data_IF_243420207933
#
_entry.id   IF_243420207933
#
_cell.length_a   1.000
_cell.length_b   1.000
_cell.length_c   1.000
_cell.angle_alpha   90.00
_cell.angle_beta   90.00
_cell.angle_gamma   90.00
#
_symmetry.space_group_name_H-M   'P 1'
#
loop_
_entity.id
_entity.type
_entity.pdbx_description
1 polymer ?
#
# COMPACT_ATOMS: atom_id res chain seq x y z
N UNK A 1 -0.61 6.76 16.33
CA UNK A 1 0.94 6.58 15.40
C UNK A 1 0.66 6.16 14.32
N UNK A 2 0.55 6.40 13.47
CA UNK A 2 0.67 6.17 11.80
C UNK A 2 1.37 5.25 11.54
N UNK A 3 1.43 3.64 11.44
CA UNK A 3 2.04 2.78 11.10
C UNK A 3 3.26 2.92 9.75
N UNK A 4 4.21 2.66 9.69
CA UNK A 4 4.67 2.57 8.54
C UNK A 4 4.58 1.90 7.90
N UNK A 5 3.87 1.03 6.77
CA UNK A 5 3.45 -0.06 5.95
C UNK A 5 4.27 -0.27 4.92
N UNK A 6 5.33 -1.33 5.01
CA UNK A 6 6.02 -1.71 3.57
C UNK A 6 5.60 -1.93 2.16
N UNK A 7 5.53 -1.06 1.43
CA UNK A 7 4.38 -1.42 -0.09
C UNK A 7 6.02 -2.09 -0.94
N UNK A 8 5.58 -2.75 -2.18
CA UNK A 8 6.48 -3.31 -2.96
C UNK A 8 5.87 -2.50 -4.33
N UNK A 9 6.60 -1.44 -4.45
CA UNK A 9 6.85 -0.87 -6.42
C UNK A 9 7.36 -1.95 -7.65
N UNK A 10 5.96 -2.50 -8.06
CA UNK A 10 6.22 -3.68 -9.25
C UNK A 10 6.33 -2.46 -10.48
N UNK A 11 6.57 -1.55 -10.23
CA UNK A 11 7.30 -0.80 -11.58
C UNK A 11 8.67 -0.77 -11.64
N UNK A 12 8.88 -0.20 -10.22
CA UNK A 12 10.38 -0.10 -9.79
C UNK A 12 11.29 -0.92 -9.34
N UNK A 13 10.28 -2.32 -9.22
CA UNK A 13 11.14 -3.55 -8.69
C UNK A 13 11.76 -3.44 -7.38
N UNK A 14 10.94 -2.35 -6.34
CA UNK A 14 11.86 -2.02 -5.21
C UNK A 14 10.42 -1.83 -4.16
N UNK A 15 11.03 -2.39 -3.05
CA UNK A 15 10.37 -1.88 -1.44
C UNK A 15 10.46 -0.68 -1.25
N UNK A 16 9.40 -0.24 -0.84
CA UNK A 16 9.67 1.08 -0.13
C UNK A 16 8.43 0.99 1.02
N UNK A 17 8.65 2.24 2.10
CA UNK A 17 7.91 2.29 3.36
C UNK A 17 7.56 3.22 2.96
N UNK A 18 6.12 3.40 3.46
CA UNK A 18 4.75 4.79 3.81
C UNK A 18 3.90 4.57 4.75
N UNK A 19 4.20 5.59 5.64
CA UNK A 19 3.23 6.52 6.50
C UNK A 19 2.14 7.49 6.10
N UNK A 20 2.48 7.70 4.64
CA UNK A 20 1.09 7.73 3.54
C UNK A 20 0.36 6.84 3.04
N UNK A 21 -0.62 6.26 3.04
CA UNK A 21 -1.29 5.06 2.41
C UNK A 21 -2.55 5.73 2.83
N UNK A 22 -3.85 5.56 2.12
CA UNK A 22 -5.30 5.38 2.06
C UNK A 22 -5.77 3.76 2.53
N UNK A 23 -6.51 3.29 3.04
CA UNK A 23 -7.26 2.23 3.52
C UNK A 23 -8.65 2.19 3.12
N UNK A 24 -8.57 1.17 2.07
CA UNK A 24 -9.49 0.81 1.28
C UNK A 24 -10.11 -0.76 1.26
N UNK A 25 -11.45 -0.56 1.24
CA UNK A 25 -12.31 -2.15 1.54
C UNK A 25 -12.91 -2.28 0.56
N UNK A 26 -12.41 -3.51 -0.23
CA UNK A 26 -12.79 -4.01 -1.77
C UNK A 26 -13.33 -5.10 -1.61
N UNK A 27 -14.05 -5.80 -1.90
CA UNK A 27 -14.77 -6.99 -1.80
C UNK A 27 -14.40 -7.78 -0.39
N UNK A 28 -14.73 -7.34 0.41
CA UNK A 28 -14.61 -7.80 1.94
C UNK A 28 -13.19 -7.99 1.90
N UNK A 29 -12.28 -7.25 1.21
CA UNK A 29 -10.58 -7.48 1.83
C UNK A 29 -10.35 -5.92 2.78
N UNK A 30 -9.59 -5.75 3.49
CA UNK A 30 -8.77 -3.97 3.56
C UNK A 30 -7.18 -4.14 2.92
N UNK A 31 -7.68 -3.42 1.96
CA UNK A 31 -6.43 -2.94 1.32
C UNK A 31 -5.72 -1.22 2.00
N UNK A 32 -4.34 -1.38 2.32
CA UNK A 32 -3.32 -0.14 2.27
C UNK A 32 -3.50 0.03 0.71
N UNK A 33 -3.27 1.33 0.08
CA UNK A 33 -3.00 2.29 -1.23
C UNK A 33 -2.19 3.06 -0.81
N UNK A 34 -0.85 3.02 -1.34
CA UNK A 34 -0.01 4.08 -1.14
C UNK A 34 0.64 4.73 -2.54
N UNK A 35 1.08 5.93 -2.71
CA UNK A 35 1.93 6.32 -4.03
C UNK A 35 3.03 6.01 -3.89
N UNK A 36 3.49 5.51 -4.92
CA UNK A 36 5.10 4.50 -5.02
C UNK A 36 5.96 5.38 -6.00
N UNK A 37 7.22 5.56 -5.86
CA UNK A 37 8.23 6.64 -6.18
C UNK A 37 8.20 6.59 -7.71
N UNK A 38 7.92 5.20 -8.28
CA UNK A 38 7.77 5.49 -9.57
C UNK A 38 6.40 5.72 -10.42
N UNK A 39 5.44 6.70 -9.71
CA UNK A 39 4.52 7.11 -10.18
C UNK A 39 3.13 6.36 -10.24
N UNK A 40 3.20 5.23 -9.19
CA UNK A 40 1.74 4.08 -9.64
C UNK A 40 1.35 4.01 -7.88
N UNK A 41 -0.09 3.45 -8.14
CA UNK A 41 -0.38 3.01 -6.94
C UNK A 41 0.35 1.10 -6.61
N UNK A 42 0.90 1.39 -5.00
CA UNK A 42 1.07 0.10 -4.96
C UNK A 42 -0.03 -0.53 -3.56
N UNK A 43 -0.54 -1.58 -3.79
CA UNK A 43 -1.50 -1.99 -3.05
C UNK A 43 -1.43 -2.79 -1.94
N UNK A 44 -1.61 -2.83 -0.62
CA UNK A 44 -0.65 -3.82 -0.09
C UNK A 44 -2.24 -4.35 0.61
N UNK A 45 -2.10 -6.18 1.22
CA UNK A 45 -3.26 -6.28 1.39
C UNK A 45 -3.38 -6.54 3.14
N UNK A 46 -4.11 -5.52 3.63
CA UNK A 46 -3.80 -5.78 4.96
C UNK A 46 -4.65 -7.20 5.81
N UNK A 47 -5.88 -7.70 5.18
CA UNK A 47 -6.53 -8.59 6.05
C UNK A 47 -7.90 -8.91 5.12
N UNK A 48 -8.62 -9.64 5.59
CA UNK A 48 -10.19 -9.76 5.39
C UNK A 48 -10.72 -8.40 6.42
N UNK A 49 -11.69 -7.60 6.40
CA UNK A 49 -12.29 -6.27 6.76
C UNK A 49 -13.05 -7.53 7.73
#
# INVERSE_FOLDING_TARGET
>A
MAEKLSFYDVKGKKKFTSDKYTTVTKKGRKFAVADAPSGIKAWRILGRA
#
